data_IF_328597382177
#
_entry.id   IF_328597382177
#
_cell.length_a   1.000
_cell.length_b   1.000
_cell.length_c   1.000
_cell.angle_alpha   90.00
_cell.angle_beta   90.00
_cell.angle_gamma   90.00
#
_symmetry.space_group_name_H-M   'P 1'
#
loop_
_entity.id
_entity.type
_entity.pdbx_description
1 polymer ?
#
# COMPACT_ATOMS: atom_id res chain seq x y z
N UNK A 1 -4.82 -30.11 -3.93
CA UNK A 1 -3.51 -29.31 -2.72
C UNK A 1 -3.63 -28.46 -3.42
N UNK A 2 -3.79 -27.55 -2.20
CA UNK A 2 -3.34 -26.06 -2.04
C UNK A 2 -1.44 -25.83 -2.16
N UNK A 3 -0.78 -24.81 -2.90
CA UNK A 3 0.44 -25.25 -2.98
C UNK A 3 0.70 -23.95 -1.62
N UNK A 4 2.11 -24.69 -1.10
CA UNK A 4 2.59 -24.11 0.17
C UNK A 4 3.74 -22.93 -0.37
N UNK A 5 3.54 -21.66 0.56
CA UNK A 5 4.18 -20.29 -0.24
C UNK A 5 5.33 -19.90 0.96
N UNK A 6 6.54 -20.00 0.75
CA UNK A 6 7.69 -19.60 1.09
C UNK A 6 7.35 -17.72 1.58
N UNK A 7 7.63 -17.19 2.82
CA UNK A 7 7.40 -15.85 3.56
C UNK A 7 7.54 -14.99 2.22
N UNK A 8 8.64 -15.15 1.29
CA UNK A 8 8.73 -14.18 0.49
C UNK A 8 7.57 -14.36 -0.90
N UNK A 9 7.52 -15.77 -1.43
CA UNK A 9 6.35 -15.67 -2.55
C UNK A 9 4.75 -14.88 -2.23
N UNK A 10 4.81 -15.58 -0.56
CA UNK A 10 3.53 -14.95 -0.31
C UNK A 10 3.98 -13.18 -0.13
N UNK A 11 4.30 -12.71 -0.06
CA UNK A 11 4.68 -11.21 0.31
C UNK A 11 4.66 -10.87 -1.44
N UNK A 12 5.31 -11.49 -2.58
CA UNK A 12 5.11 -11.03 -3.69
C UNK A 12 3.82 -11.05 -4.15
N UNK A 13 3.02 -12.26 -3.87
CA UNK A 13 1.43 -12.37 -3.98
C UNK A 13 0.73 -11.70 -3.62
N UNK A 14 1.03 -10.80 -2.04
CA UNK A 14 0.51 -10.30 -1.83
C UNK A 14 0.58 -8.62 -2.07
N UNK A 15 1.72 -8.08 -2.49
CA UNK A 15 1.86 -6.80 -3.47
C UNK A 15 1.76 -7.28 -4.71
N UNK A 16 1.29 -8.19 -5.43
CA UNK A 16 0.55 -8.32 -6.45
C UNK A 16 -0.64 -8.05 -6.56
N UNK A 17 -1.49 -8.43 -5.80
CA UNK A 17 -2.85 -8.30 -5.41
C UNK A 17 -3.36 -6.81 -5.06
N UNK A 18 -2.95 -6.75 -4.25
CA UNK A 18 -2.99 -5.44 -3.57
C UNK A 18 -2.62 -3.99 -4.52
N UNK A 19 -1.44 -4.16 -4.82
CA UNK A 19 -1.37 -3.03 -5.77
C UNK A 19 -1.52 -2.68 -7.61
N UNK A 20 -1.18 -3.75 -8.14
CA UNK A 20 -1.32 -4.21 -9.12
C UNK A 20 -2.81 -4.79 -9.78
N UNK A 21 -3.57 -5.39 -8.81
CA UNK A 21 -4.77 -6.05 -9.35
C UNK A 21 -6.03 -5.18 -8.68
N UNK A 22 -6.22 -4.14 -7.47
CA UNK A 22 -7.12 -3.70 -6.70
C UNK A 22 -7.73 -2.34 -7.81
N UNK A 23 -8.70 -2.15 -8.34
CA UNK A 23 -9.06 -1.23 -9.66
C UNK A 23 -8.56 -0.49 -9.00
N UNK A 24 -8.93 0.71 -7.45
CA UNK A 24 -8.88 1.33 -6.94
C UNK A 24 -7.39 1.88 -6.98
N UNK A 25 -6.26 1.39 -6.34
CA UNK A 25 -5.42 1.50 -6.53
C UNK A 25 -4.57 1.11 -8.05
N UNK A 26 -5.03 0.66 -8.63
CA UNK A 26 -4.83 0.63 -10.38
C UNK A 26 -5.10 1.79 -11.00
N UNK A 27 -6.28 2.70 -10.90
CA UNK A 27 -6.45 3.94 -10.95
C UNK A 27 -5.89 5.03 -10.23
N UNK A 28 -4.88 4.90 -9.44
CA UNK A 28 -4.30 5.85 -8.80
C UNK A 28 -2.74 5.31 -9.14
N UNK A 29 -2.60 4.45 -9.69
CA UNK A 29 -1.19 4.33 -10.25
C UNK A 29 -0.26 3.70 -9.63
N UNK A 30 -0.66 3.18 -8.28
CA UNK A 30 0.56 3.03 -7.54
C UNK A 30 1.17 2.09 -7.86
N UNK A 31 2.50 2.39 -7.50
CA UNK A 31 4.13 1.49 -8.11
C UNK A 31 4.64 0.95 -6.58
N UNK A 32 4.83 -0.42 -6.53
CA UNK A 32 5.41 -1.21 -5.43
C UNK A 32 6.74 -1.32 -5.30
N UNK A 33 7.22 -0.60 -4.17
CA UNK A 33 8.75 -0.26 -4.98
C UNK A 33 9.96 -0.88 -4.17
N UNK A 34 8.75 -1.81 -2.96
CA UNK A 34 9.74 -2.38 -1.87
C UNK A 34 8.65 -2.95 -1.23
N UNK A 35 8.57 -4.39 -0.66
CA UNK A 35 8.17 -4.80 0.31
C UNK A 35 8.64 -5.54 1.05
N UNK A 36 8.43 -5.86 2.03
CA UNK A 36 9.71 -6.58 3.38
C UNK A 36 8.65 -6.89 4.23
N UNK A 37 8.69 -8.13 5.11
CA UNK A 37 7.91 -7.92 6.69
C UNK A 37 7.47 -6.91 7.65
N UNK A 38 7.65 -5.90 7.65
CA UNK A 38 7.44 -4.75 8.03
C UNK A 38 7.78 -3.53 7.69
N UNK A 39 7.84 -3.51 6.04
CA UNK A 39 8.26 -1.87 5.33
C UNK A 39 7.60 -2.31 3.88
N UNK A 40 6.62 -1.20 3.59
CA UNK A 40 6.47 -1.10 2.76
C UNK A 40 6.81 0.19 2.05
N UNK A 41 7.22 0.07 0.52
CA UNK A 41 7.15 1.40 0.07
C UNK A 41 6.56 1.36 -1.73
N UNK A 42 5.95 2.85 -1.61
CA UNK A 42 4.38 2.66 -2.40
C UNK A 42 5.38 4.10 -2.96
N UNK A 43 5.34 4.32 -4.55
CA UNK A 43 5.39 5.85 -5.21
C UNK A 43 4.36 5.76 -6.38
N UNK A 44 3.76 7.05 -6.79
CA UNK A 44 3.01 7.26 -7.93
C UNK A 44 3.50 8.41 -8.81
N UNK A 45 3.04 8.62 -9.70
CA UNK A 45 2.62 9.95 -10.88
C UNK A 45 1.76 10.63 -10.43
N UNK A 46 1.76 11.81 -10.44
CA UNK A 46 0.71 12.91 -10.37
C UNK A 46 0.54 12.47 -11.11
N UNK A 47 -1.29 13.27 -11.59
CA UNK A 47 -2.18 13.15 -12.62
C UNK A 47 -3.17 13.99 -12.14
N UNK A 48 -3.85 14.46 -12.69
CA UNK A 48 -4.72 15.96 -12.69
C UNK A 48 -5.91 15.77 -11.95
N UNK A 49 -6.33 14.58 -12.06
CA UNK A 49 -6.92 14.41 -11.27
C UNK A 49 -7.04 13.87 -9.39
N UNK A 50 -5.89 13.79 -9.42
CA UNK A 50 -5.23 14.13 -7.98
C UNK A 50 -4.60 15.76 -7.35
N UNK A 51 -5.18 16.71 -8.26
CA UNK A 51 -4.92 18.14 -7.72
C UNK A 51 -5.94 18.44 -6.75
N UNK A 52 -5.95 18.53 -5.45
CA UNK A 52 -7.27 18.86 -4.75
C UNK A 52 -7.66 20.25 -4.37
N UNK A 53 -6.44 20.75 -4.37
CA UNK A 53 -6.49 22.55 -4.40
C UNK A 53 -6.05 23.25 -5.83
N UNK A 54 -6.47 23.50 -7.20
CA UNK A 54 -6.14 23.83 -8.38
C UNK A 54 -5.01 25.22 -8.44
N UNK A 55 -5.65 26.27 -7.10
CA UNK A 55 -5.12 27.60 -7.14
C UNK A 55 -3.53 27.00 -6.63
N UNK A 56 -2.90 25.97 -5.95
CA UNK A 56 -1.89 25.80 -5.73
C UNK A 56 -1.45 24.69 -5.73
N UNK A 57 -1.53 23.86 -6.88
CA UNK A 57 -1.40 22.55 -7.65
C UNK A 57 -0.74 21.76 -6.34
N UNK A 58 -1.80 21.08 -5.14
CA UNK A 58 -1.65 20.90 -4.22
C UNK A 58 -2.05 19.02 -4.17
N UNK A 59 -1.88 18.37 -4.05
CA UNK A 59 -2.54 17.00 -4.04
C UNK A 59 -3.40 17.08 -3.07
N UNK A 60 -4.20 16.18 -3.56
CA UNK A 60 -5.67 16.23 -2.38
C UNK A 60 -5.50 15.44 -1.34
N UNK A 61 -5.93 15.47 -0.34
CA UNK A 61 -5.47 14.57 0.97
C UNK A 61 -6.38 13.18 0.71
N UNK A 62 -7.04 12.63 0.06
CA UNK A 62 -7.58 11.71 -0.25
C UNK A 62 -6.79 10.87 -0.48
N UNK A 63 -6.00 11.21 -1.88
CA UNK A 63 -4.79 10.65 -2.54
C UNK A 63 -3.88 10.66 -1.34
N UNK A 64 -3.17 10.94 -0.74
CA UNK A 64 -2.39 10.82 0.55
C UNK A 64 -2.84 9.85 1.18
N UNK A 65 -4.27 9.86 1.93
CA UNK A 65 -4.88 8.85 3.21
C UNK A 65 -5.01 7.46 2.46
N UNK A 66 -5.40 7.78 0.80
CA UNK A 66 -5.61 6.21 -0.34
C UNK A 66 -4.24 5.92 0.01
N UNK A 67 -3.02 5.69 -0.31
CA UNK A 67 -1.60 5.55 -0.90
C UNK A 67 -1.02 5.13 0.43
N UNK A 68 -1.72 5.83 1.64
CA UNK A 68 -0.90 5.55 3.29
C UNK A 68 -1.26 4.58 3.44
N UNK A 69 -3.16 4.50 2.98
CA UNK A 69 -3.71 3.14 3.88
C UNK A 69 -3.50 2.05 3.36
N UNK A 70 -2.76 1.63 1.65
CA UNK A 70 -2.52 0.86 1.42
C UNK A 70 -0.91 0.27 1.88
N UNK A 71 -0.45 1.28 2.20
CA UNK A 71 0.72 1.10 2.19
C UNK A 71 1.04 0.76 3.83
N UNK A 72 -0.03 0.82 5.06
CA UNK A 72 -0.04 0.46 6.31
C UNK A 72 -0.56 -0.98 6.43
N UNK A 73 -1.71 -0.84 5.68
CA UNK A 73 -2.07 -2.29 4.96
C UNK A 73 -1.41 -3.30 4.55
N UNK A 74 -0.74 -3.22 3.84
CA UNK A 74 0.77 -4.22 3.15
C UNK A 74 1.46 -4.35 4.43
N UNK A 75 2.14 -3.78 5.39
CA UNK A 75 2.64 -3.83 6.46
C UNK A 75 2.06 -4.55 7.32
N UNK A 76 1.00 -4.51 7.79
CA UNK A 76 0.07 -5.48 8.62
C UNK A 76 -0.17 -7.03 8.25
N UNK A 77 -0.47 -7.25 6.47
CA UNK A 77 -0.82 -8.19 6.33
C UNK A 77 0.49 -9.05 6.48
N UNK A 78 1.73 -8.10 5.62
CA UNK A 78 3.28 -9.25 5.36
C UNK A 78 3.38 -9.54 6.84
N UNK A 79 3.33 -8.65 7.84
CA UNK A 79 3.94 -8.86 9.24
C UNK A 79 3.07 -9.92 9.79
N UNK A 80 1.63 -10.15 9.64
CA UNK A 80 0.58 -11.25 10.09
C UNK A 80 1.25 -12.95 8.88
N UNK A 81 1.21 -12.85 7.86
CA UNK A 81 1.16 -13.34 7.05
C UNK A 81 2.45 -14.58 7.12
N UNK A 82 3.81 -13.53 7.21
CA UNK A 82 4.85 -14.32 7.13
C UNK A 82 5.59 -14.39 8.62
N UNK A 83 4.36 -14.62 9.20
CA UNK A 83 4.83 -15.15 10.86
C UNK A 83 5.85 -16.47 11.04
N UNK A 84 5.51 -17.41 10.31
CA UNK A 84 5.99 -18.77 9.84
C UNK A 84 6.89 -18.24 8.40
N UNK A 85 7.42 -19.25 8.46
CA UNK A 85 8.34 -19.62 7.01
C UNK A 85 7.90 -20.30 5.62
N UNK A 86 6.80 -20.43 6.35
CA UNK A 86 5.67 -20.92 5.21
C UNK A 86 4.39 -20.27 5.29
N UNK A 87 3.23 -20.56 4.45
CA UNK A 87 2.21 -20.73 4.35
C UNK A 87 1.43 -21.14 3.51
N UNK A 88 0.13 -21.86 3.64
CA UNK A 88 -0.72 -22.51 2.71
C UNK A 88 -0.91 -21.56 2.02
N UNK A 89 -0.98 -21.47 0.21
CA UNK A 89 -1.74 -20.77 -0.50
C UNK A 89 -3.37 -20.22 -0.05
N UNK A 90 -4.25 -21.11 -0.22
CA UNK A 90 -5.79 -21.14 0.20
C UNK A 90 -5.64 -20.61 1.92
N UNK A 91 -4.61 -20.23 2.93
CA UNK A 91 -5.29 -19.85 4.24
C UNK A 91 -4.60 -18.96 3.81
N UNK A 92 -3.37 -18.36 2.93
CA UNK A 92 -3.17 -17.04 3.32
C UNK A 92 -4.26 -16.18 1.94
N UNK A 93 -5.14 -17.07 1.52
CA UNK A 93 -6.26 -16.26 0.40
C UNK A 93 -7.97 -16.44 1.43
N UNK A 94 -7.58 -17.07 2.55
CA UNK A 94 -8.61 -17.19 3.62
C UNK A 94 -8.51 -15.58 4.66
N UNK A 95 -7.50 -15.79 4.82
CA UNK A 95 -6.69 -14.47 5.93
C UNK A 95 -7.25 -13.15 5.35
N UNK A 96 -6.68 -12.94 3.98
CA UNK A 96 -6.85 -11.93 3.03
C UNK A 96 -8.18 -11.44 3.25
N UNK A 97 -9.13 -12.95 3.11
CA UNK A 97 -10.75 -12.11 2.76
C UNK A 97 -11.06 -11.50 3.89
N UNK A 98 -10.76 -11.58 5.24
CA UNK A 98 -10.88 -11.11 6.37
C UNK A 98 -10.33 -9.64 6.71
N UNK A 99 -9.10 -9.54 6.22
CA UNK A 99 -8.80 -8.38 6.19
C UNK A 99 -9.30 -6.79 5.70
N UNK A 100 -9.42 -6.01 6.60
CA UNK A 100 -9.89 -4.54 6.03
C UNK A 100 -9.92 -3.17 7.02
N UNK A 101 -9.46 -2.46 6.25
CA UNK A 101 -9.18 -1.16 7.34
C UNK A 101 -10.49 -1.04 8.29
N UNK A 102 -10.19 -0.66 9.41
CA UNK A 102 -10.86 -0.48 10.84
C UNK A 102 -10.73 0.90 10.45
N UNK A 103 -9.72 1.80 10.91
CA UNK A 103 -9.76 2.94 10.99
C UNK A 103 -8.43 3.28 10.52
N UNK A 104 -8.45 4.70 10.08
CA UNK A 104 -7.18 5.39 9.29
C UNK A 104 -7.16 6.70 10.14
N UNK A 105 -6.05 7.43 10.51
CA UNK A 105 -5.79 8.39 11.03
C UNK A 105 -4.30 9.42 10.40
N UNK A 106 -4.86 10.23 10.00
CA UNK A 106 -3.76 11.26 8.59
C UNK A 106 -3.77 12.67 9.47
N UNK A 107 -2.22 12.85 9.61
CA UNK A 107 -1.74 14.07 9.85
C UNK A 107 -1.30 14.45 8.42
N UNK A 108 -1.82 15.65 8.29
CA UNK A 108 -1.24 16.60 6.81
C UNK A 108 -0.18 17.51 7.96
N UNK A 109 1.01 17.59 7.92
CA UNK A 109 1.95 17.93 8.03
C UNK A 109 2.52 19.48 7.27
N UNK A 110 2.45 18.51 6.29
CA UNK A 110 2.97 19.25 4.89
C UNK A 110 1.95 19.02 3.46
N UNK A 111 1.69 20.32 2.59
CA UNK A 111 1.02 20.21 1.64
C UNK A 111 2.00 19.48 0.65
N UNK A 112 1.48 18.25 0.01
CA UNK A 112 2.00 17.36 -1.05
C UNK A 112 1.92 18.39 -1.98
N UNK A 113 2.84 18.22 -2.62
CA UNK A 113 3.45 19.13 -4.50
C UNK A 113 2.92 18.50 -5.40
N UNK A 114 1.75 18.80 -5.81
CA UNK A 114 1.68 18.19 -7.78
C UNK A 114 2.88 19.07 -8.36
N UNK A 115 3.93 18.57 -8.47
CA UNK A 115 4.73 18.64 -9.13
C UNK A 115 4.71 18.77 -10.87
N UNK A 116 4.59 19.54 -11.54
CA UNK A 116 4.63 19.28 -13.15
C UNK A 116 5.37 18.10 -14.09
N UNK A 117 6.46 17.70 -13.24
CA UNK A 117 7.40 16.70 -14.03
C UNK A 117 7.09 15.55 -13.74
N UNK A 118 7.57 14.29 -14.46
CA UNK A 118 7.24 13.13 -13.56
C UNK A 118 8.00 13.01 -12.75
N UNK A 119 7.91 13.18 -11.22
CA UNK A 119 9.24 12.55 -10.36
C UNK A 119 7.95 11.98 -9.08
N UNK A 120 8.11 10.33 -9.06
CA UNK A 120 7.87 9.81 -8.30
C UNK A 120 7.63 10.47 -6.92
N UNK A 121 5.90 10.60 -6.46
CA UNK A 121 6.28 10.99 -4.75
C UNK A 121 6.08 9.65 -4.24
N UNK A 122 7.21 9.33 -3.07
CA UNK A 122 7.08 7.78 -2.46
C UNK A 122 6.25 8.39 -1.71
N UNK A 123 5.42 7.72 -0.90
CA UNK A 123 5.21 7.29 0.24
C UNK A 123 5.62 6.18 0.51
N UNK A 124 6.38 6.16 2.02
CA UNK A 124 6.73 5.07 2.72
C UNK A 124 6.36 4.94 4.15
N UNK A 125 5.10 4.17 4.25
CA UNK A 125 4.33 3.47 5.38
C UNK A 125 5.55 2.82 6.70
N UNK A 126 5.33 2.89 7.69
CA UNK A 126 5.98 2.15 8.65
C UNK A 126 5.33 2.00 9.80
N UNK A 127 4.09 0.65 9.69
CA UNK A 127 3.54 0.38 11.09
C UNK A 127 4.31 0.16 12.31
N UNK A 128 4.04 0.67 13.27
CA UNK A 128 4.45 0.80 14.49
C UNK A 128 3.52 -0.20 15.32
N UNK A 129 4.13 -1.37 15.27
CA UNK A 129 3.62 -2.51 16.43
C UNK A 129 3.31 -2.16 17.95
N UNK A 130 2.27 -2.20 17.91
CA UNK A 130 1.94 -2.02 19.45
C UNK A 130 2.05 -2.97 20.26
N UNK A 131 2.36 -2.82 21.34
CA UNK A 131 3.09 -4.35 22.25
C UNK A 131 1.87 -5.16 22.46
#
# INVERSE_FOLDING_TARGET
>A
MSAVLTAEEALQLVGEIFVYHMPFNRALGLELDRYEKSFAQLSFSNQPMMVGNWAQSILHGGVIASALDVAAGLVCVGSTLTRHDTIAEEELRTRLARMGTIDLRVDYLRPGRAIALPQPAACCGRAIRWP
#
